data_IF_362075030324
#
_entry.id   IF_362075030324
#
_cell.length_a   1.000
_cell.length_b   1.000
_cell.length_c   1.000
_cell.angle_alpha   90.00
_cell.angle_beta   90.00
_cell.angle_gamma   90.00
#
_symmetry.space_group_name_H-M   'P 1'
#
loop_
_entity.id
_entity.type
_entity.pdbx_description
1 polymer ?
#
# COMPACT_ATOMS: atom_id res chain seq x y z
N UNK A 1 4.70 -8.96 20.72
CA UNK A 1 4.55 -8.15 19.68
C UNK A 1 2.87 -7.64 19.85
N UNK A 2 2.21 -6.67 21.04
CA UNK A 2 0.65 -7.24 21.17
C UNK A 2 -0.03 -6.29 19.99
N UNK A 3 -0.73 -7.01 18.85
CA UNK A 3 -1.67 -6.32 18.11
C UNK A 3 -2.96 -7.15 18.85
N UNK A 4 -3.99 -6.20 18.80
CA UNK A 4 -5.47 -6.62 18.97
C UNK A 4 -6.08 -7.40 17.68
N UNK A 5 -6.83 -8.08 17.77
CA UNK A 5 -7.44 -9.38 17.19
C UNK A 5 -7.83 -8.63 15.66
N UNK A 6 -8.62 -7.54 16.19
CA UNK A 6 -9.41 -6.43 14.85
C UNK A 6 -8.23 -6.01 14.23
N UNK A 7 -6.98 -5.92 14.56
CA UNK A 7 -5.70 -5.71 13.51
C UNK A 7 -5.08 -6.69 13.12
N UNK A 8 -5.39 -8.06 12.97
CA UNK A 8 -4.48 -8.81 12.79
C UNK A 8 -5.20 -9.51 11.07
N UNK A 9 -4.47 -9.99 10.50
CA UNK A 9 -5.25 -10.43 8.52
C UNK A 9 -6.25 -11.24 9.19
N UNK A 10 -7.60 -11.65 8.98
CA UNK A 10 -8.33 -12.91 8.76
C UNK A 10 -8.00 -13.65 8.07
N UNK A 11 -7.96 -14.90 8.43
CA UNK A 11 -8.05 -16.19 7.05
C UNK A 11 -9.24 -16.16 6.05
N UNK A 12 -10.09 -14.84 6.18
CA UNK A 12 -11.14 -15.45 5.14
C UNK A 12 -10.67 -14.22 3.90
N UNK A 13 -9.84 -13.29 4.31
CA UNK A 13 -9.44 -12.14 2.92
C UNK A 13 -7.71 -12.18 3.29
N UNK A 14 -7.09 -13.54 3.67
CA UNK A 14 -5.88 -13.33 3.34
C UNK A 14 -5.18 -13.79 2.36
N UNK A 15 -3.82 -13.25 1.63
CA UNK A 15 -3.06 -13.59 0.36
C UNK A 15 -2.78 -14.81 0.68
N UNK A 16 -2.84 -15.34 -0.63
CA UNK A 16 -2.43 -16.78 -1.19
C UNK A 16 -0.63 -16.74 -0.48
N UNK A 17 -0.32 -17.95 -0.49
CA UNK A 17 1.27 -17.64 -0.64
C UNK A 17 1.94 -17.40 -1.74
N UNK A 18 2.08 -17.51 -3.17
CA UNK A 18 2.44 -17.34 -4.12
C UNK A 18 2.01 -15.40 -4.06
N UNK A 19 1.09 -15.04 -4.01
CA UNK A 19 0.97 -13.47 -3.85
C UNK A 19 1.68 -12.75 -2.77
N UNK A 20 2.10 -13.68 -1.85
CA UNK A 20 3.26 -13.03 -0.47
C UNK A 20 4.43 -13.47 -1.27
N UNK A 21 4.80 -14.04 -1.93
CA UNK A 21 6.02 -14.18 -2.51
C UNK A 21 6.22 -12.94 -3.37
N UNK A 22 5.20 -13.59 -4.76
CA UNK A 22 5.03 -11.85 -5.59
C UNK A 22 5.41 -10.64 -5.13
N UNK A 23 5.03 -10.20 -3.81
CA UNK A 23 4.90 -9.17 -3.22
C UNK A 23 6.11 -8.83 -2.32
N UNK A 24 7.05 -10.29 -1.66
CA UNK A 24 7.96 -9.91 -1.34
C UNK A 24 9.58 -9.91 -2.05
N UNK A 25 9.47 -9.99 -3.47
CA UNK A 25 9.96 -10.15 -4.72
C UNK A 25 10.16 -8.73 -5.14
N UNK A 26 8.29 -7.81 -5.67
CA UNK A 26 8.29 -6.61 -5.86
C UNK A 26 9.31 -5.91 -5.03
N UNK A 27 8.92 -6.29 -3.68
CA UNK A 27 10.20 -5.15 -2.69
C UNK A 27 11.17 -5.26 -2.00
N UNK A 28 11.56 -6.03 -2.94
CA UNK A 28 13.04 -6.24 -2.53
C UNK A 28 13.58 -6.11 -3.25
N UNK A 29 14.59 -5.28 -2.33
CA UNK A 29 16.17 -4.91 -3.54
C UNK A 29 16.77 -5.67 -3.95
N UNK A 30 17.05 -5.58 -5.27
CA UNK A 30 18.15 -6.39 -6.08
C UNK A 30 19.39 -5.73 -6.35
N UNK A 31 20.31 -6.00 -5.74
CA UNK A 31 21.64 -5.40 -5.85
C UNK A 31 22.15 -5.50 -7.36
N UNK A 32 22.90 -3.89 -7.70
CA UNK A 32 22.88 -4.29 -9.38
C UNK A 32 22.07 -3.57 -10.17
N UNK A 33 20.60 -3.58 -9.58
CA UNK A 33 19.50 -3.53 -10.68
C UNK A 33 19.30 -1.42 -10.65
N UNK A 34 19.31 -1.11 -11.68
CA UNK A 34 19.06 0.51 -11.79
C UNK A 34 17.62 0.93 -11.09
N UNK A 35 17.34 1.18 -10.20
CA UNK A 35 16.33 1.72 -10.18
C UNK A 35 15.36 2.75 -11.04
N UNK A 36 13.97 1.98 -11.49
CA UNK A 36 13.21 3.17 -12.13
C UNK A 36 12.43 3.98 -11.27
N UNK A 37 12.49 5.30 -12.29
CA UNK A 37 12.14 6.39 -11.44
C UNK A 37 10.79 7.06 -12.40
N UNK A 38 9.72 6.30 -12.30
CA UNK A 38 8.44 6.72 -13.07
C UNK A 38 8.29 8.21 -13.32
N UNK A 39 8.32 8.70 -12.33
CA UNK A 39 7.89 9.74 -11.57
C UNK A 39 6.61 10.47 -11.49
N UNK A 40 5.91 11.33 -12.17
CA UNK A 40 4.55 11.74 -12.60
C UNK A 40 3.62 10.76 -13.58
N UNK A 41 4.90 10.19 -14.74
CA UNK A 41 4.52 9.19 -15.64
C UNK A 41 3.57 7.81 -15.17
N UNK A 42 4.35 7.54 -14.12
CA UNK A 42 3.83 6.20 -13.61
C UNK A 42 1.79 6.21 -13.40
N UNK A 43 1.68 7.19 -13.24
CA UNK A 43 0.24 7.81 -13.12
C UNK A 43 -0.74 7.27 -14.55
N UNK A 44 0.13 6.98 -15.09
CA UNK A 44 -0.41 7.19 -16.97
C UNK A 44 -0.02 5.74 -17.49
N UNK A 45 1.01 5.18 -16.87
CA UNK A 45 1.10 3.79 -17.25
C UNK A 45 0.33 2.50 -16.51
N UNK A 46 0.21 2.80 -15.14
CA UNK A 46 0.29 2.03 -14.48
C UNK A 46 -1.00 1.44 -13.66
N UNK A 47 -1.99 0.80 -14.76
CA UNK A 47 -3.82 0.58 -14.54
C UNK A 47 -3.65 0.03 -12.83
N UNK A 48 -5.02 -0.40 -12.25
CA UNK A 48 -5.23 -0.65 -11.05
C UNK A 48 -5.67 -2.06 -11.49
N UNK A 49 -5.43 -3.23 -10.68
CA UNK A 49 -5.74 -4.82 -11.21
C UNK A 49 -7.16 -4.89 -10.22
N UNK A 50 -8.18 -5.31 -11.03
CA UNK A 50 -9.31 -5.60 -10.53
C UNK A 50 -9.42 -7.01 -9.79
N UNK A 51 -10.31 -7.21 -8.22
CA UNK A 51 -11.53 -6.55 -8.40
C UNK A 51 -10.60 -5.27 -7.68
N UNK A 52 -11.32 -3.69 -8.12
CA UNK A 52 -10.81 -2.30 -7.26
C UNK A 52 -11.93 -2.82 -5.89
N UNK A 53 -11.61 -1.73 -4.81
CA UNK A 53 -11.99 -2.04 -3.69
C UNK A 53 -13.61 -0.81 -3.95
N UNK A 54 -14.32 -1.36 -2.98
CA UNK A 54 -15.56 0.18 -3.85
C UNK A 54 -15.61 1.21 -2.60
N UNK A 55 -16.08 2.36 -3.51
CA UNK A 55 -16.11 3.50 -3.24
C UNK A 55 -16.41 3.86 -1.30
N UNK A 56 -16.01 3.73 -0.43
CA UNK A 56 -16.45 3.86 0.94
C UNK A 56 -15.52 4.79 1.53
N UNK A 57 -15.62 5.46 3.13
CA UNK A 57 -14.84 6.18 3.89
C UNK A 57 -14.69 5.64 5.17
N UNK A 58 -15.11 4.31 5.37
CA UNK A 58 -14.07 3.38 6.02
C UNK A 58 -13.91 1.92 6.02
N UNK A 59 -12.96 1.72 6.16
CA UNK A 59 -11.73 0.58 5.92
C UNK A 59 -11.85 -0.29 6.96
N UNK A 60 -11.15 -1.40 6.41
CA UNK A 60 -10.41 -2.71 7.26
C UNK A 60 -9.10 -2.82 7.08
N UNK A 61 -7.88 -1.77 7.62
CA UNK A 61 -6.88 -2.02 7.36
C UNK A 61 -6.53 -2.88 8.30
N UNK A 62 -5.46 -4.15 8.09
CA UNK A 62 -4.71 -5.15 9.00
C UNK A 62 -3.67 -5.76 8.76
N UNK A 63 -3.02 -6.49 9.44
CA UNK A 63 -1.12 -6.58 9.96
C UNK A 63 -1.47 -8.13 9.52
N UNK A 64 -0.27 -8.40 9.25
CA UNK A 64 0.09 -10.08 8.68
C UNK A 64 1.58 -10.36 9.11
N UNK A 65 1.66 -11.31 9.94
CA UNK A 65 2.95 -11.27 10.50
C UNK A 65 3.62 -12.42 9.59
N UNK A 66 4.06 -12.44 8.69
CA UNK A 66 4.85 -13.22 7.83
C UNK A 66 6.01 -14.44 8.77
N UNK A 67 6.43 -15.31 8.14
CA UNK A 67 7.79 -15.78 8.49
C UNK A 67 8.54 -14.59 8.19
N UNK A 68 9.99 -14.88 9.06
CA UNK A 68 10.70 -13.94 8.61
C UNK A 68 11.84 -14.31 7.79
N UNK A 69 12.07 -15.93 7.62
CA UNK A 69 12.77 -16.59 7.10
C UNK A 69 12.57 -16.98 5.58
N UNK A 70 11.41 -16.87 5.40
CA UNK A 70 10.79 -16.95 3.94
C UNK A 70 10.29 -15.92 3.16
N UNK A 71 9.86 -14.60 4.36
CA UNK A 71 9.41 -13.26 3.95
C UNK A 71 9.99 -12.35 4.38
N UNK A 72 11.57 -12.20 4.50
CA UNK A 72 12.44 -11.14 5.11
C UNK A 72 12.54 -9.80 5.06
N UNK A 73 12.07 -9.76 3.48
CA UNK A 73 11.80 -8.10 3.32
C UNK A 73 10.34 -7.38 4.03
N UNK A 74 9.40 -8.14 3.40
CA UNK A 74 7.68 -7.98 4.46
C UNK A 74 7.94 -7.88 5.23
N UNK A 75 8.94 -9.07 6.21
CA UNK A 75 8.62 -9.00 7.52
C UNK A 75 9.30 -7.86 8.22
N UNK A 76 10.78 -7.03 7.45
CA UNK A 76 11.51 -6.16 7.89
C UNK A 76 10.28 -5.01 7.93
N UNK A 77 10.02 -4.80 6.88
CA UNK A 77 8.99 -3.85 6.94
C UNK A 77 7.90 -3.90 7.79
N UNK A 78 7.37 -4.46 7.93
CA UNK A 78 6.18 -4.75 8.70
C UNK A 78 6.67 -4.16 10.56
N UNK A 79 7.79 -5.13 10.82
CA UNK A 79 8.38 -4.53 11.77
C UNK A 79 8.71 -3.28 12.14
N UNK A 80 9.50 -2.49 11.52
CA UNK A 80 9.69 -1.29 11.73
C UNK A 80 8.70 -0.49 11.67
N UNK A 81 7.46 -0.59 10.58
CA UNK A 81 6.27 0.20 10.37
C UNK A 81 5.65 -0.20 11.84
N UNK A 82 5.08 -0.98 12.21
CA UNK A 82 4.64 -1.59 13.48
C UNK A 82 5.39 -0.72 14.97
N UNK A 83 6.79 -0.40 14.71
CA UNK A 83 7.48 0.38 16.22
C UNK A 83 6.99 1.60 15.59
N UNK A 84 6.92 2.71 14.28
CA UNK A 84 7.07 3.48 13.85
C UNK A 84 5.74 4.18 13.99
N UNK A 85 4.75 3.80 14.21
CA UNK A 85 3.37 3.86 14.30
C UNK A 85 3.09 3.85 15.78
N UNK A 86 3.56 3.01 16.69
CA UNK A 86 3.99 3.30 18.22
C UNK A 86 3.70 4.63 18.65
N UNK A 87 5.98 4.17 18.34
CA UNK A 87 6.32 5.96 18.42
C UNK A 87 5.46 7.25 18.04
N UNK A 88 5.09 7.38 16.97
CA UNK A 88 4.11 8.51 16.34
C UNK A 88 2.59 8.28 17.26
N UNK A 89 2.09 7.24 18.19
CA UNK A 89 1.18 7.29 18.78
C UNK A 89 -0.10 7.11 18.03
N UNK A 90 -0.17 6.56 17.19
CA UNK A 90 -1.23 6.60 15.69
C UNK A 90 -1.32 5.15 15.58
N UNK A 91 -0.85 4.24 15.77
CA UNK A 91 -1.09 2.77 15.49
C UNK A 91 -2.89 2.15 15.29
N UNK A 92 -3.36 2.67 17.15
CA UNK A 92 -4.91 2.14 16.84
C UNK A 92 -5.77 2.70 16.16
N UNK A 93 -5.31 3.94 15.75
CA UNK A 93 -6.29 5.15 14.76
C UNK A 93 -6.22 4.60 13.03
N UNK A 94 -5.25 3.90 12.70
CA UNK A 94 -5.00 3.76 11.58
C UNK A 94 -4.87 2.30 10.98
N UNK A 95 -4.95 1.32 12.19
CA UNK A 95 -5.07 -0.30 11.91
C UNK A 95 -6.05 -0.58 12.69
N UNK A 96 -7.21 -1.27 11.85
CA UNK A 96 -8.27 -1.68 12.89
C UNK A 96 -9.17 -2.32 12.03
N UNK A 97 -10.39 -2.67 12.15
CA UNK A 97 -11.51 -2.81 11.99
C UNK A 97 -12.18 -0.77 11.73
N UNK A 98 -13.12 -0.89 10.60
CA UNK A 98 -13.67 0.65 10.61
C UNK A 98 -12.87 1.56 10.39
N UNK A 99 -11.80 1.59 10.43
CA UNK A 99 -10.94 3.08 10.45
C UNK A 99 -11.32 3.86 9.20
N UNK A 100 -10.89 5.27 9.31
CA UNK A 100 -11.59 6.07 8.55
C UNK A 100 -9.86 6.54 7.09
N UNK A 101 -10.74 6.06 6.30
CA UNK A 101 -10.03 5.35 4.83
C UNK A 101 -10.75 5.95 3.88
N UNK A 102 -10.80 6.85 2.94
CA UNK A 102 -11.37 7.43 1.89
C UNK A 102 -10.63 7.09 0.80
N UNK A 103 -11.69 5.71 0.25
CA UNK A 103 -10.92 5.58 -1.40
C UNK A 103 -11.13 6.26 -2.38
N UNK A 104 -10.05 6.60 -3.20
CA UNK A 104 -10.62 7.60 -3.92
C UNK A 104 -10.14 6.53 -5.49
N UNK A 105 -10.81 7.55 -6.41
CA UNK A 105 -10.97 6.80 -7.51
C UNK A 105 -10.07 7.84 -8.68
N UNK A 106 -9.12 7.22 -9.26
CA UNK A 106 -8.82 7.41 -10.54
C UNK A 106 -9.50 7.18 -12.08
N UNK A 107 -9.91 8.60 -12.50
CA UNK A 107 -10.88 8.24 -13.80
C UNK A 107 -10.02 8.46 -14.72
N UNK A 108 -10.16 7.66 -15.84
CA UNK A 108 -8.99 7.74 -17.00
C UNK A 108 -10.37 8.67 -17.96
N UNK A 109 -9.29 9.40 -18.67
CA UNK A 109 -9.37 10.83 -18.98
C UNK A 109 -9.53 11.18 -20.64
N UNK A 110 -8.77 10.17 -20.95
CA UNK A 110 -8.45 9.73 -22.35
C UNK A 110 -7.83 8.59 -22.47
N UNK A 111 -8.67 7.67 -23.63
CA UNK A 111 -8.40 6.06 -23.58
C UNK A 111 -7.43 5.65 -24.53
N UNK A 112 -6.92 6.81 -25.78
CA UNK A 112 -6.02 6.64 -26.53
C UNK A 112 -4.27 6.93 -26.14
N UNK A 113 -4.31 7.43 -24.99
CA UNK A 113 -2.84 7.82 -24.24
C UNK A 113 -2.77 7.29 -23.10
N UNK A 114 -3.86 6.88 -22.27
CA UNK A 114 -4.46 6.27 -21.18
C UNK A 114 -4.11 7.28 -20.13
N UNK A 115 -4.31 8.38 -20.42
CA UNK A 115 -4.35 9.55 -18.94
C UNK A 115 -5.08 9.24 -17.74
N UNK A 116 -5.04 9.26 -16.56
CA UNK A 116 -6.06 9.37 -15.73
C UNK A 116 -5.88 10.31 -14.92
N UNK A 117 -6.99 10.93 -14.06
CA UNK A 117 -7.01 12.10 -13.31
C UNK A 117 -7.80 11.25 -12.45
N UNK A 118 -7.32 12.08 -10.89
CA UNK A 118 -8.23 12.06 -9.72
C UNK A 118 -9.34 12.53 -9.99
N UNK A 119 -10.17 11.64 -9.30
CA UNK A 119 -11.87 12.09 -9.59
C UNK A 119 -11.77 13.13 -8.14
N UNK A 120 -12.33 14.46 -8.35
CA UNK A 120 -12.78 15.34 -7.52
C UNK A 120 -12.18 16.26 -6.75
N UNK A 121 -11.64 16.72 -5.18
CA UNK A 121 -10.95 17.65 -4.51
C UNK A 121 -9.76 17.03 -4.93
N UNK A 122 -8.77 17.94 -4.04
CA UNK A 122 -7.50 17.90 -3.65
C UNK A 122 -7.09 16.96 -2.80
N UNK A 123 -6.11 15.99 -3.21
CA UNK A 123 -6.17 14.74 -1.74
C UNK A 123 -5.93 15.34 -0.67
N UNK A 124 -6.83 14.99 0.23
CA UNK A 124 -6.60 15.29 1.91
C UNK A 124 -6.15 14.42 2.95
N UNK A 125 -5.90 14.59 4.17
CA UNK A 125 -5.83 13.11 5.34
C UNK A 125 -6.91 12.45 5.34
N UNK A 126 -6.48 10.95 5.37
CA UNK A 126 -7.13 9.95 5.32
C UNK A 126 -8.31 9.42 4.16
N UNK A 127 -7.38 10.04 2.99
CA UNK A 127 -7.62 9.64 1.61
C UNK A 127 -6.56 7.87 1.10
N UNK A 128 -7.38 6.81 0.67
CA UNK A 128 -6.64 6.06 0.14
C UNK A 128 -6.86 6.25 -1.28
N UNK A 129 -5.22 6.54 -1.76
CA UNK A 129 -5.00 6.53 -3.35
C UNK A 129 -4.48 5.42 -4.00
N UNK A 130 -5.09 5.10 -5.15
CA UNK A 130 -4.15 3.97 -5.89
C UNK A 130 -2.87 4.21 -6.24
N UNK A 131 -1.84 3.59 -5.89
CA UNK A 131 -0.70 3.53 -6.77
C UNK A 131 -0.66 2.80 -8.06
N UNK A 132 -1.21 1.57 -7.93
CA UNK A 132 -0.72 0.78 -9.00
C UNK A 132 -1.47 -0.69 -8.75
N UNK A 133 -2.20 -1.46 -9.79
CA UNK A 133 -2.25 -2.69 -9.33
C UNK A 133 -3.38 -2.96 -7.89
N UNK A 134 -2.38 -3.45 -7.63
CA UNK A 134 -3.51 -3.78 -6.20
C UNK A 134 -2.74 -3.09 -4.65
N UNK A 135 -1.73 -1.80 -4.94
CA UNK A 135 -0.56 -1.33 -4.35
C UNK A 135 -1.56 0.29 -3.96
N UNK A 136 -1.98 0.69 -2.58
CA UNK A 136 -2.32 1.93 -2.49
C UNK A 136 -1.77 2.79 -1.17
N UNK A 137 -2.08 4.00 -1.10
CA UNK A 137 -1.12 4.74 -0.39
C UNK A 137 -2.20 5.55 0.72
N UNK A 138 -2.52 5.11 2.16
CA UNK A 138 -3.38 5.67 2.98
C UNK A 138 -2.45 7.01 3.08
N UNK A 139 -2.92 8.37 2.80
CA UNK A 139 -1.99 9.82 3.47
C UNK A 139 -2.60 10.21 4.59
N UNK A 140 -2.02 10.83 5.43
CA UNK A 140 -2.09 10.91 6.79
C UNK A 140 -2.09 12.44 7.21
N UNK A 141 -2.15 12.81 8.39
CA UNK A 141 -1.81 14.21 8.68
C UNK A 141 -0.15 14.12 8.61
N UNK A 142 0.37 15.13 8.23
CA UNK A 142 2.33 15.72 8.50
C UNK A 142 2.51 15.28 7.35
N UNK A 143 1.84 14.95 6.39
CA UNK A 143 2.97 13.98 4.58
C UNK A 143 3.36 12.60 5.66
N UNK A 144 2.53 12.06 6.30
CA UNK A 144 2.94 11.00 6.44
C UNK A 144 2.15 9.88 5.47
N UNK A 145 2.87 7.88 5.51
CA UNK A 145 2.33 7.83 4.37
C UNK A 145 2.43 6.50 4.94
N UNK A 146 1.22 5.56 4.30
CA UNK A 146 0.94 3.94 5.22
C UNK A 146 0.55 3.50 3.53
N UNK A 147 1.43 2.65 3.49
CA UNK A 147 1.51 1.99 2.50
C UNK A 147 0.22 0.48 2.67
N UNK A 148 -0.35 0.61 1.84
CA UNK A 148 -1.65 -0.73 1.65
C UNK A 148 -1.39 -1.89 0.42
N UNK A 149 -1.64 -3.01 0.61
CA UNK A 149 -2.28 -4.16 -0.17
C UNK A 149 -3.77 -3.78 -0.04
N UNK A 150 -4.43 -3.85 -1.31
CA UNK A 150 -5.91 -4.64 -1.03
C UNK A 150 -6.09 -5.88 -1.26
N UNK A 151 -6.55 -6.58 -0.58
CA UNK A 151 -7.48 -7.91 -0.47
C UNK A 151 -7.96 -8.14 -0.82
N UNK A 152 -9.45 -8.04 -0.51
CA UNK A 152 -10.50 -7.95 -0.91
C UNK A 152 -11.48 -7.08 -0.60
N UNK A 153 -12.70 -6.59 -1.55
CA UNK A 153 -13.97 -5.80 -0.91
C UNK A 153 -12.98 -4.46 -0.19
N UNK A 154 -13.20 -4.08 1.58
CA UNK A 154 -12.92 -2.97 2.07
C UNK A 154 -11.61 -3.21 3.02
N UNK A 155 -11.17 -4.08 2.84
CA UNK A 155 -10.09 -4.72 3.80
C UNK A 155 -8.72 -4.87 2.96
N UNK A 156 -7.36 -3.86 3.94
CA UNK A 156 -6.54 -3.66 2.87
C UNK A 156 -4.93 -4.54 4.34
N UNK A 157 -3.91 -5.17 3.58
CA UNK A 157 -3.00 -5.42 4.32
C UNK A 157 -1.99 -4.36 4.07
N UNK A 158 -1.26 -3.43 5.46
CA UNK A 158 -0.35 -2.72 5.75
C UNK A 158 0.50 -2.87 5.35
N UNK A 159 1.61 -2.56 4.69
CA UNK A 159 2.81 -2.81 4.27
C UNK A 159 4.03 -2.13 4.66
N UNK A 160 4.01 -0.98 4.99
CA UNK A 160 4.91 0.13 5.30
C UNK A 160 4.23 1.38 5.80
N UNK A 161 5.07 2.28 6.51
CA UNK A 161 4.73 3.49 7.05
C UNK A 161 6.06 4.34 6.55
N UNK A 162 5.54 5.31 6.43
CA UNK A 162 6.96 6.58 6.30
C UNK A 162 5.95 7.99 6.82
N UNK A 163 7.08 8.78 7.07
CA UNK A 163 7.09 10.21 7.78
C UNK A 163 7.83 11.41 7.03
N UNK A 164 7.97 10.68 5.63
CA UNK A 164 8.99 11.73 4.52
C UNK A 164 8.12 10.86 3.23
N UNK A 165 8.53 12.14 2.29
CA UNK A 165 7.82 12.08 1.03
C UNK A 165 9.31 10.91 0.14
N UNK A 166 10.61 11.23 0.42
CA UNK A 166 12.20 10.97 -0.48
C UNK A 166 11.59 9.12 0.08
N UNK A 167 11.71 8.63 1.11
CA UNK A 167 11.74 7.36 1.72
C UNK A 167 10.06 6.51 0.76
N UNK A 168 9.06 7.41 1.17
CA UNK A 168 7.76 6.77 0.38
C UNK A 168 8.03 6.58 -1.31
N UNK A 169 8.99 7.67 -1.98
CA UNK A 169 8.71 7.60 -3.32
C UNK A 169 10.50 6.84 -3.62
N UNK A 170 11.06 6.22 -2.72
CA UNK A 170 11.82 5.23 -3.08
C UNK A 170 11.51 3.88 -2.85
N UNK A 171 10.48 3.73 -2.09
CA UNK A 171 9.37 2.45 -1.97
C UNK A 171 8.52 2.49 -3.41
N UNK A 172 7.80 3.46 -3.62
CA UNK A 172 7.86 2.81 -4.98
C UNK A 172 8.73 2.69 -6.14
N UNK A 173 9.72 3.35 -6.03
CA UNK A 173 10.44 2.88 -6.88
C UNK A 173 10.64 1.81 -7.46
N UNK A 174 11.15 1.26 -6.27
CA UNK A 174 11.28 -0.36 -5.49
C UNK A 174 10.04 -1.19 -6.13
N UNK A 175 9.22 -0.88 -6.04
CA UNK A 175 8.20 -2.13 -6.37
C UNK A 175 7.36 -1.63 -8.16
N UNK A 176 7.69 -0.57 -8.53
CA UNK A 176 7.39 -0.07 -9.91
C UNK A 176 8.98 -0.91 -11.07
N UNK A 177 9.82 -0.48 -10.44
CA UNK A 177 11.24 -1.89 -11.01
C UNK A 177 11.16 -3.03 -11.27
N UNK A 178 10.52 -3.81 -9.75
CA UNK A 178 10.57 -5.22 -9.70
C UNK A 178 9.19 -5.39 -10.75
N UNK A 179 8.13 -4.92 -10.58
CA UNK A 179 6.78 -5.48 -11.05
C UNK A 179 7.21 -5.56 -12.78
N UNK A 180 8.27 -4.85 -12.81
CA UNK A 180 8.16 -4.87 -14.84
C UNK A 180 8.60 -6.13 -14.70
N UNK A 181 9.28 -7.23 -14.13
CA UNK A 181 10.30 -8.07 -14.63
C UNK A 181 9.52 -9.37 -14.48
N UNK A 182 8.09 -9.17 -14.40
CA UNK A 182 6.90 -10.10 -14.29
C UNK A 182 6.35 -10.60 -15.36
#
# INVERSE_FOLDING_TARGET
>A
MDLREDQLEPYEVTLTEMENIEMEVALTIVSGRQLEQPGKKAIETLRQQEPKPPLVTKVNIVVKILDPIQFPTLSQFTNQMLQDLRRDGILNDVIGCCVQGKIRELRIVDEATGKVELVGQKIGSYNIVPKESYMYTLTLPNYHFLMLRHLRGKWFRCLAYFCDHDSYTNFLNIFYTNKISF
#
